data_IF_772338262405
#
_entry.id   IF_772338262405
#
_cell.length_a   1.000
_cell.length_b   1.000
_cell.length_c   1.000
_cell.angle_alpha   90.00
_cell.angle_beta   90.00
_cell.angle_gamma   90.00
#
_symmetry.space_group_name_H-M   'P 1'
#
loop_
_entity.id
_entity.type
_entity.pdbx_description
1 polymer ?
#
# COMPACT_ATOMS: atom_id res chain seq x y z
N UNK A 1 -24.45 0.49 2.51
CA UNK A 1 -23.58 -0.58 3.09
C UNK A 1 -24.27 -0.84 4.47
N UNK A 2 -24.54 -1.37 5.03
CA UNK A 2 -24.61 -0.52 6.59
C UNK A 2 -23.75 -1.17 7.82
N UNK A 3 -23.56 -0.38 8.90
CA UNK A 3 -22.84 -0.85 10.18
C UNK A 3 -22.78 -2.16 10.39
N UNK A 4 -23.70 -2.84 10.23
CA UNK A 4 -23.76 -4.22 10.80
C UNK A 4 -23.08 -5.19 9.56
N UNK A 5 -23.45 -5.08 8.32
CA UNK A 5 -22.49 -5.52 7.12
C UNK A 5 -21.34 -5.27 7.16
N UNK A 6 -21.02 -3.98 7.22
CA UNK A 6 -19.63 -3.97 7.63
C UNK A 6 -18.86 -4.40 7.87
N UNK A 7 -19.03 -4.71 9.64
CA UNK A 7 -18.65 -5.07 10.59
C UNK A 7 -18.38 -6.91 10.33
N UNK A 8 -19.51 -7.45 9.75
CA UNK A 8 -20.00 -8.90 9.13
C UNK A 8 -18.64 -8.76 8.21
N UNK A 9 -18.28 -8.19 7.13
CA UNK A 9 -17.73 -8.25 6.09
C UNK A 9 -16.10 -7.86 6.51
N UNK A 10 -15.67 -7.24 7.64
CA UNK A 10 -14.59 -6.97 8.28
C UNK A 10 -13.54 -8.31 8.77
N UNK A 11 -15.14 -9.04 9.74
CA UNK A 11 -14.64 -10.07 10.66
C UNK A 11 -14.52 -11.06 9.48
N UNK A 12 -14.97 -11.62 8.23
CA UNK A 12 -14.48 -12.08 7.62
C UNK A 12 -13.40 -12.38 6.60
N UNK A 13 -13.01 -11.20 6.24
CA UNK A 13 -11.72 -10.40 5.66
C UNK A 13 -10.64 -11.10 6.71
N UNK A 14 -11.07 -11.00 7.99
CA UNK A 14 -9.90 -11.20 9.07
C UNK A 14 -9.74 -12.46 9.67
N UNK A 15 -10.67 -13.07 9.28
CA UNK A 15 -10.76 -14.43 9.38
C UNK A 15 -10.11 -15.45 8.18
N UNK A 16 -10.38 -14.61 7.08
CA UNK A 16 -9.15 -15.05 5.54
C UNK A 16 -7.76 -14.56 5.66
N UNK A 17 -7.73 -13.59 6.67
CA UNK A 17 -6.39 -12.83 6.56
C UNK A 17 -5.38 -14.19 7.43
N UNK A 18 -6.28 -14.52 8.61
CA UNK A 18 -5.90 -15.23 9.90
C UNK A 18 -5.44 -17.00 9.33
N UNK A 19 -5.99 -17.38 7.73
CA UNK A 19 -6.15 -18.52 6.84
C UNK A 19 -5.01 -18.36 5.54
N UNK A 20 -4.25 -17.30 6.06
CA UNK A 20 -3.60 -17.23 4.56
C UNK A 20 -4.13 -17.17 3.29
N UNK A 21 -5.54 -16.97 3.23
CA UNK A 21 -6.65 -16.84 1.68
C UNK A 21 -6.05 -15.35 1.30
N UNK A 22 -5.82 -14.47 2.02
CA UNK A 22 -5.64 -13.51 1.43
C UNK A 22 -4.16 -12.26 2.49
N UNK A 23 -3.67 -11.64 1.27
CA UNK A 23 -2.12 -10.78 2.51
C UNK A 23 -2.80 -9.82 2.63
N UNK A 24 -1.82 -9.47 4.23
CA UNK A 24 -2.37 -7.93 4.90
C UNK A 24 -2.54 -6.80 3.36
N UNK A 25 -1.92 -6.76 2.68
CA UNK A 25 -1.61 -5.73 1.97
C UNK A 25 -3.41 -5.92 1.41
N UNK A 26 -3.94 -6.92 1.16
CA UNK A 26 -5.44 -7.05 0.47
C UNK A 26 -6.40 -6.88 1.52
N UNK A 27 -6.19 -7.25 2.88
CA UNK A 27 -6.76 -7.27 3.85
C UNK A 27 -6.91 -5.47 4.05
N UNK A 28 -5.91 -4.62 4.06
CA UNK A 28 -5.98 -3.30 4.50
C UNK A 28 -6.64 -2.53 3.51
N UNK A 29 -6.46 -2.99 2.14
CA UNK A 29 -6.83 -2.31 1.04
C UNK A 29 -8.51 -2.50 1.36
N UNK A 30 -9.22 -3.78 1.25
CA UNK A 30 -10.71 -4.11 0.96
C UNK A 30 -10.90 -3.30 2.57
N UNK A 31 -10.52 -3.33 3.57
CA UNK A 31 -10.92 -2.75 4.78
C UNK A 31 -10.97 -1.09 4.51
N UNK A 32 -10.01 -0.74 3.83
CA UNK A 32 -9.89 1.14 3.90
C UNK A 32 -11.15 1.55 2.55
N UNK A 33 -11.64 0.45 1.80
CA UNK A 33 -12.79 0.47 0.94
C UNK A 33 -14.22 0.80 1.49
N UNK A 34 -14.56 -0.37 2.86
CA UNK A 34 -15.18 0.14 3.46
C UNK A 34 -15.76 0.94 4.18
N UNK A 35 -16.16 2.28 3.54
CA UNK A 35 -16.79 3.38 4.72
C UNK A 35 -18.21 2.88 4.30
N UNK A 36 -19.06 3.43 4.98
CA UNK A 36 -20.37 3.46 5.41
C UNK A 36 -20.54 5.15 6.13
N UNK A 37 -21.86 5.24 5.48
CA UNK A 37 -22.58 6.96 5.90
C UNK A 37 -23.42 6.33 6.93
N UNK A 38 -23.56 7.11 7.62
CA UNK A 38 -24.80 7.39 9.03
C UNK A 38 -26.08 8.24 8.12
N UNK A 39 -27.27 7.99 8.92
CA UNK A 39 -28.10 8.91 8.78
C UNK A 39 -27.86 10.32 9.13
N UNK A 40 -26.56 10.82 9.64
CA UNK A 40 -26.61 12.08 9.49
C UNK A 40 -25.46 12.28 8.37
N UNK A 41 -25.31 11.77 7.49
CA UNK A 41 -24.27 11.92 6.35
C UNK A 41 -22.83 11.83 6.98
N UNK A 42 -22.81 11.35 7.95
CA UNK A 42 -20.91 11.52 8.79
C UNK A 42 -20.36 10.63 7.94
N UNK A 43 -19.48 10.00 7.73
CA UNK A 43 -18.65 9.14 7.29
C UNK A 43 -17.91 8.39 8.34
N UNK A 44 -17.81 6.58 8.11
CA UNK A 44 -17.92 5.85 8.99
C UNK A 44 -16.76 4.93 8.29
N UNK A 45 -15.73 4.22 9.23
CA UNK A 45 -14.66 3.74 8.90
C UNK A 45 -14.44 2.28 9.70
N UNK A 46 -13.72 0.99 9.20
CA UNK A 46 -13.16 0.01 10.42
C UNK A 46 -11.67 0.59 10.34
N UNK A 47 -11.39 0.65 11.47
CA UNK A 47 -9.11 0.63 12.18
C UNK A 47 -8.88 -0.26 11.18
N UNK A 48 -8.10 -0.46 10.06
CA UNK A 48 -7.14 -2.08 9.73
C UNK A 48 -7.18 -2.70 10.96
N UNK A 49 -6.32 -2.52 11.77
CA UNK A 49 -5.75 -2.76 12.87
C UNK A 49 -6.16 -3.19 13.76
N UNK A 50 -7.05 -1.85 13.82
CA UNK A 50 -7.75 -1.89 15.80
C UNK A 50 -9.19 -2.69 16.03
N UNK A 51 -9.77 -3.12 14.76
CA UNK A 51 -11.30 -3.46 14.31
C UNK A 51 -12.27 -2.02 14.39
N UNK A 52 -11.53 -1.21 15.22
CA UNK A 52 -12.19 -0.21 16.11
C UNK A 52 -13.24 0.71 14.70
N UNK A 53 -14.18 1.60 15.07
CA UNK A 53 -15.11 2.50 14.87
C UNK A 53 -13.69 3.59 14.41
N UNK A 54 -14.27 4.54 13.07
CA UNK A 54 -13.40 5.36 13.08
C UNK A 54 -14.64 6.61 12.55
N UNK A 55 -14.75 8.02 12.68
CA UNK A 55 -15.27 8.58 12.40
C UNK A 55 -14.97 10.07 11.79
N UNK A 56 -15.22 10.00 10.22
CA UNK A 56 -14.64 11.13 9.81
C UNK A 56 -14.75 12.68 10.33
N UNK A 57 -14.10 12.97 10.46
CA UNK A 57 -14.54 14.72 11.55
C UNK A 57 -14.87 16.12 9.73
N UNK A 58 -14.24 15.77 8.83
CA UNK A 58 -13.82 16.44 7.96
C UNK A 58 -12.16 16.67 7.51
N UNK A 59 -11.25 16.22 8.13
CA UNK A 59 -9.99 16.53 8.42
C UNK A 59 -9.31 15.27 8.32
N UNK A 60 -9.92 14.82 9.58
CA UNK A 60 -8.92 13.26 10.04
C UNK A 60 -10.27 12.26 10.64
N UNK A 61 -9.76 11.33 10.40
CA UNK A 61 -10.16 9.69 11.09
C UNK A 61 -10.37 10.11 12.70
N UNK A 62 -11.34 9.82 13.70
CA UNK A 62 -10.81 9.90 15.08
C UNK A 62 -12.39 9.00 15.49
N UNK A 63 -11.37 8.05 16.66
CA UNK A 63 -11.78 7.08 17.04
C UNK A 63 -13.05 7.38 17.99
N UNK A 64 -14.48 6.59 17.24
CA UNK A 64 -15.63 7.43 18.06
C UNK A 64 -16.29 5.99 17.65
N UNK A 65 -17.57 5.38 18.10
CA UNK A 65 -18.76 4.67 18.41
C UNK A 65 -20.65 5.46 17.38
N UNK A 66 -20.35 4.25 16.59
CA UNK A 66 -21.83 4.77 15.52
C UNK A 66 -22.82 4.62 17.07
N UNK A 67 -23.60 5.43 16.71
CA UNK A 67 -24.73 5.66 17.59
C UNK A 67 -25.80 4.69 17.13
N UNK A 68 -25.73 4.02 15.67
CA UNK A 68 -26.91 3.26 15.35
C UNK A 68 -26.28 1.95 16.05
N UNK A 69 -24.92 1.29 16.53
CA UNK A 69 -24.50 0.33 16.63
C UNK A 69 -24.94 0.32 18.57
N UNK A 70 -25.55 1.05 19.28
CA UNK A 70 -25.98 1.90 20.17
C UNK A 70 -26.89 1.39 20.65
N UNK A 71 -27.67 1.71 19.90
CA UNK A 71 -29.22 1.54 19.41
C UNK A 71 -29.76 0.13 19.54
N UNK A 72 -28.69 -0.54 19.10
CA UNK A 72 -29.66 -2.01 18.27
C UNK A 72 -28.92 -2.92 19.65
N UNK A 73 -28.39 -2.63 20.70
CA UNK A 73 -27.90 -3.29 21.95
C UNK A 73 -26.99 -4.10 21.62
N UNK A 74 -25.68 -4.24 20.73
CA UNK A 74 -24.79 -5.07 20.48
C UNK A 74 -23.67 -4.97 20.96
N UNK A 75 -23.23 -5.27 22.45
CA UNK A 75 -22.22 -5.25 23.25
C UNK A 75 -21.65 -5.72 22.21
N UNK A 76 -20.01 -4.83 22.12
CA UNK A 76 -19.21 -4.90 21.42
C UNK A 76 -18.39 -6.57 22.29
N UNK A 77 -17.99 -7.59 21.59
CA UNK A 77 -17.17 -8.38 22.16
C UNK A 77 -16.18 -7.48 23.14
N UNK A 78 -15.98 -8.03 24.48
CA UNK A 78 -15.49 -7.25 25.39
C UNK A 78 -13.80 -7.79 25.05
N UNK A 79 -13.29 -6.86 24.46
CA UNK A 79 -11.56 -6.77 23.83
C UNK A 79 -11.00 -7.75 24.79
N UNK A 80 -10.26 -8.79 24.19
CA UNK A 80 -9.21 -9.92 25.01
C UNK A 80 -8.81 -8.99 25.93
N UNK A 81 -8.65 -8.47 26.87
CA UNK A 81 -7.94 -7.55 27.88
C UNK A 81 -6.04 -8.15 27.18
N UNK A 82 -5.77 -7.75 27.09
CA UNK A 82 -4.13 -7.26 27.10
C UNK A 82 -3.81 -7.13 28.26
N UNK A 83 -3.32 -7.91 29.16
CA UNK A 83 -3.01 -8.42 30.36
C UNK A 83 -3.11 -6.65 31.13
N UNK A 84 -3.68 -6.10 31.78
CA UNK A 84 -3.87 -5.00 32.72
C UNK A 84 -2.89 -5.19 33.80
N UNK A 85 -1.21 -4.86 33.46
CA UNK A 85 -0.79 -4.69 34.71
C UNK A 85 -1.35 -4.29 35.95
N UNK A 86 -1.06 -4.77 37.14
CA UNK A 86 -2.13 -4.68 38.38
C UNK A 86 -1.90 -2.75 38.74
N UNK A 87 -2.96 -2.27 38.09
CA UNK A 87 -3.16 -0.92 38.70
C UNK A 87 -3.57 -1.09 40.15
N UNK A 88 -2.71 -0.32 41.24
CA UNK A 88 -3.16 -0.20 42.66
C UNK A 88 -4.81 0.68 43.02
N UNK A 89 -5.58 0.56 43.69
CA UNK A 89 -6.71 0.94 43.74
C UNK A 89 -6.45 2.37 44.65
N UNK A 90 -7.43 3.29 45.47
CA UNK A 90 -7.34 4.32 44.30
C UNK A 90 -7.44 5.82 45.52
N UNK A 91 -6.67 6.61 45.46
CA UNK A 91 -7.36 8.09 46.22
C UNK A 91 -8.27 9.25 45.13
N UNK A 92 -9.23 8.87 45.52
CA UNK A 92 -10.50 9.96 45.35
C UNK A 92 -9.67 11.58 45.17
N UNK A 93 -9.96 12.19 43.95
CA UNK A 93 -10.37 13.71 44.64
C UNK A 93 -10.16 14.17 43.04
N UNK A 94 -11.45 14.37 42.73
CA UNK A 94 -11.90 15.07 41.14
C UNK A 94 -11.13 16.66 41.61
N UNK A 95 -10.42 17.39 40.89
CA UNK A 95 -10.55 18.81 40.37
C UNK A 95 -11.25 18.57 38.92
N UNK A 96 -12.60 18.68 38.39
CA UNK A 96 -12.91 20.29 38.40
C UNK A 96 -11.66 20.68 37.13
N UNK A 97 -13.23 20.68 35.55
CA UNK A 97 -12.89 21.36 34.41
C UNK A 97 -11.83 22.08 34.61
N UNK A 98 -10.55 21.59 34.81
CA UNK A 98 -9.86 23.06 34.34
C UNK A 98 -9.56 22.77 32.63
N UNK A 99 -10.15 23.91 31.85
CA UNK A 99 -10.13 24.53 30.62
C UNK A 99 -8.58 23.79 30.46
N UNK A 100 -8.65 23.09 29.55
CA UNK A 100 -7.20 22.88 28.60
C UNK A 100 -6.85 24.15 27.99
N UNK A 101 -5.74 24.58 28.15
CA UNK A 101 -5.61 26.38 27.51
C UNK A 101 -5.09 25.67 26.24
N UNK A 102 -5.97 26.89 25.69
CA UNK A 102 -6.00 26.45 24.06
C UNK A 102 -4.68 26.58 23.48
N UNK A 103 -3.60 25.37 23.57
CA UNK A 103 -2.35 25.72 23.08
C UNK A 103 -2.23 26.12 21.60
N UNK A 104 -1.94 27.57 21.32
CA UNK A 104 -1.90 27.94 20.24
C UNK A 104 -0.53 26.77 19.30
N UNK A 105 -0.62 26.03 18.79
CA UNK A 105 -0.30 24.99 17.72
C UNK A 105 0.40 25.89 17.15
N UNK A 106 1.41 26.63 17.15
CA UNK A 106 2.62 27.51 16.03
C UNK A 106 3.29 26.45 15.53
N UNK A 107 2.75 25.80 14.84
CA UNK A 107 3.50 24.85 14.00
C UNK A 107 2.88 24.42 12.33
N UNK A 108 1.37 24.72 12.60
CA UNK A 108 0.75 24.86 11.28
C UNK A 108 1.24 26.18 10.05
N UNK A 109 2.40 26.41 10.12
CA UNK A 109 2.53 27.80 9.96
C UNK A 109 3.68 27.00 8.28
N UNK A 110 4.16 26.41 8.85
CA UNK A 110 5.59 25.75 7.56
C UNK A 110 5.25 25.17 6.60
N UNK A 111 3.83 24.13 6.79
CA UNK A 111 4.13 22.91 5.77
C UNK A 111 2.98 23.65 4.56
N UNK A 112 2.68 24.66 4.49
CA UNK A 112 1.28 25.15 3.75
C UNK A 112 2.37 26.17 3.20
N UNK A 113 3.37 26.79 3.25
CA UNK A 113 4.50 27.19 2.37
C UNK A 113 5.26 26.69 2.06
N UNK A 114 5.63 25.38 2.40
CA UNK A 114 6.05 24.35 1.87
C UNK A 114 5.33 23.37 0.42
N UNK A 115 4.65 23.24 0.48
CA UNK A 115 3.38 22.79 -0.30
C UNK A 115 3.35 23.92 -1.47
N UNK A 116 3.18 25.61 -1.12
CA UNK A 116 2.93 26.18 -2.30
C UNK A 116 4.59 26.41 -2.76
N UNK A 117 5.38 26.52 -2.05
CA UNK A 117 6.95 26.44 -3.04
C UNK A 117 7.24 25.47 -3.72
N UNK A 118 6.77 24.15 -3.18
CA UNK A 118 6.37 22.78 -4.20
C UNK A 118 6.08 22.57 -5.42
N UNK A 119 4.58 23.52 -5.36
CA UNK A 119 3.32 23.15 -6.70
C UNK A 119 4.44 24.73 -7.37
N UNK A 120 5.16 25.50 -7.08
CA UNK A 120 5.49 26.56 -7.76
C UNK A 120 6.90 26.16 -8.53
N UNK A 121 7.62 25.33 -8.07
CA UNK A 121 8.69 24.79 -8.20
C UNK A 121 8.20 23.56 -9.67
N UNK A 122 7.46 23.15 -8.90
CA UNK A 122 7.26 22.07 -10.17
C UNK A 122 6.50 22.84 -11.28
N UNK A 123 6.06 23.65 -11.25
CA UNK A 123 5.33 24.44 -12.77
C UNK A 123 6.16 25.22 -13.13
N UNK A 124 7.38 25.81 -12.11
CA UNK A 124 8.67 26.42 -13.16
C UNK A 124 9.43 25.63 -14.07
N UNK A 125 9.55 23.94 -12.99
CA UNK A 125 10.21 23.07 -14.05
C UNK A 125 9.51 22.47 -15.37
N UNK A 126 8.44 22.77 -15.05
CA UNK A 126 7.31 22.15 -16.26
C UNK A 126 7.23 23.13 -17.54
N UNK A 127 7.69 23.95 -16.46
CA UNK A 127 7.31 25.19 -17.82
C UNK A 127 8.31 25.22 -18.30
N UNK A 128 9.46 25.31 -18.03
CA UNK A 128 10.72 25.37 -18.49
C UNK A 128 11.32 24.23 -19.10
N UNK A 129 10.43 23.06 -19.32
CA UNK A 129 10.81 21.46 -20.21
C UNK A 129 10.23 21.65 -20.96
N UNK A 130 8.97 22.26 -20.95
CA UNK A 130 7.70 22.46 -22.26
C UNK A 130 8.02 23.33 -22.89
N UNK A 131 9.00 24.86 -22.62
CA UNK A 131 9.64 25.59 -23.52
C UNK A 131 10.61 24.92 -24.32
N UNK A 132 11.29 24.51 -23.66
CA UNK A 132 12.80 23.72 -24.20
C UNK A 132 12.42 22.36 -24.91
N UNK A 133 11.89 21.70 -25.08
CA UNK A 133 10.84 20.46 -25.67
C UNK A 133 10.04 21.73 -27.09
N UNK A 134 10.32 22.61 -27.66
CA UNK A 134 10.07 22.65 -29.07
C UNK A 134 10.76 21.61 -29.89
N UNK A 135 9.54 20.94 -30.58
CA UNK A 135 10.10 20.12 -31.78
C UNK A 135 10.41 20.34 -32.55
N UNK A 136 11.67 20.27 -33.13
CA UNK A 136 12.10 20.41 -34.69
C UNK A 136 11.44 20.29 -35.40
N UNK A 137 11.01 21.32 -36.21
CA UNK A 137 10.00 20.91 -37.47
C UNK A 137 10.85 19.51 -38.03
N UNK A 138 10.41 18.34 -38.04
CA UNK A 138 10.32 17.18 -39.04
C UNK A 138 10.83 17.95 -40.40
N UNK A 139 11.51 17.38 -41.13
CA UNK A 139 11.65 17.88 -42.41
C UNK A 139 10.56 16.58 -43.24
N UNK A 140 10.12 17.20 -44.46
CA UNK A 140 8.71 16.50 -44.90
C UNK A 140 9.42 14.87 -45.53
N UNK A 141 9.09 13.92 -45.43
CA UNK A 141 9.47 12.60 -45.97
C UNK A 141 9.45 12.55 -47.50
N UNK A 142 11.05 12.24 -47.43
CA UNK A 142 11.50 12.19 -49.01
C UNK A 142 11.10 10.80 -49.25
N UNK A 143 9.69 10.91 -50.48
CA UNK A 143 9.16 9.09 -51.01
C UNK A 143 10.39 8.38 -51.04
N UNK A 144 10.71 7.57 -50.47
CA UNK A 144 11.20 5.87 -50.74
C UNK A 144 10.58 5.37 -51.79
N UNK A 145 11.48 5.66 -52.94
CA UNK A 145 11.20 4.79 -53.92
C UNK A 145 11.30 3.20 -53.61
N UNK A 146 10.43 2.01 -54.27
CA UNK A 146 10.38 0.68 -54.33
C UNK A 146 11.86 0.07 -54.31
N UNK A 147 12.06 -0.52 -53.16
CA UNK A 147 13.24 -1.33 -53.08
C UNK A 147 13.11 -2.71 -53.71
N UNK A 148 14.35 -3.31 -55.15
CA UNK A 148 13.67 -4.69 -55.31
C UNK A 148 13.67 -5.73 -54.47
N UNK A 149 12.96 -6.72 -55.00
CA UNK A 149 12.96 -7.70 -54.12
C UNK A 149 14.58 -8.77 -54.08
N UNK A 150 14.98 -8.85 -53.04
CA UNK A 150 15.59 -9.86 -52.82
C UNK A 150 15.21 -11.42 -52.70
N UNK A 151 15.92 -12.65 -53.18
CA UNK A 151 15.18 -13.91 -53.42
C UNK A 151 16.08 -14.32 -51.77
N UNK A 152 15.45 -14.72 -50.79
CA UNK A 152 15.65 -15.57 -49.53
C UNK A 152 16.20 -16.34 -49.81
N UNK A 153 17.32 -16.50 -49.17
CA UNK A 153 18.34 -17.55 -48.76
C UNK A 153 17.84 -17.95 -47.43
N UNK A 154 17.88 -19.60 -47.45
CA UNK A 154 17.38 -20.09 -46.11
C UNK A 154 18.59 -20.41 -45.48
N UNK A 155 18.49 -19.82 -44.51
CA UNK A 155 19.00 -19.76 -43.30
C UNK A 155 19.40 -21.29 -42.89
N UNK A 156 21.09 -21.49 -42.62
CA UNK A 156 21.45 -22.80 -42.01
C UNK A 156 21.50 -22.84 -40.83
N UNK A 157 21.16 -23.40 -39.57
CA UNK A 157 20.89 -23.09 -38.60
C UNK A 157 22.12 -23.62 -37.65
N UNK A 158 23.45 -23.13 -37.36
CA UNK A 158 23.93 -23.82 -36.42
C UNK A 158 23.63 -24.67 -35.25
N UNK A 159 23.60 -25.98 -35.24
CA UNK A 159 22.96 -26.58 -33.46
C UNK A 159 24.06 -26.25 -32.77
N UNK A 160 23.87 -25.11 -31.81
CA UNK A 160 24.77 -24.84 -30.35
C UNK A 160 24.56 -25.96 -29.57
N UNK A 161 25.65 -26.69 -29.29
CA UNK A 161 25.98 -28.05 -28.10
C UNK A 161 24.92 -27.09 -27.01
N UNK A 162 23.96 -27.63 -26.16
CA UNK A 162 23.22 -27.79 -25.16
C UNK A 162 24.07 -28.14 -23.90
N UNK A 163 25.09 -26.76 -23.07
CA UNK A 163 25.67 -27.38 -21.64
C UNK A 163 25.35 -28.38 -20.91
N UNK A 164 26.33 -29.38 -20.68
CA UNK A 164 26.13 -30.41 -19.81
C UNK A 164 25.77 -30.08 -18.44
N UNK A 165 24.99 -30.03 -17.94
CA UNK A 165 24.66 -30.17 -16.73
C UNK A 165 26.29 -30.46 -15.53
N UNK A 166 26.46 -29.38 -15.30
CA UNK A 166 27.71 -30.52 -13.81
C UNK A 166 26.93 -30.76 -13.08
N UNK A 167 27.56 -31.92 -12.43
CA UNK A 167 26.99 -33.03 -11.28
C UNK A 167 27.53 -31.91 -10.09
N UNK A 168 26.78 -31.07 -9.66
CA UNK A 168 26.93 -30.81 -8.04
C UNK A 168 26.46 -31.81 -7.05
N UNK A 169 27.04 -31.86 -6.23
CA UNK A 169 26.80 -32.68 -5.22
C UNK A 169 25.33 -33.32 -4.87
N UNK A 170 25.07 -34.52 -5.37
CA UNK A 170 23.69 -34.40 -4.91
C UNK A 170 22.88 -34.56 -3.82
N UNK A 171 21.88 -33.44 -3.83
CA UNK A 171 21.24 -32.69 -2.87
C UNK A 171 19.80 -34.05 -3.97
N UNK A 172 19.12 -34.74 -2.86
CA UNK A 172 18.13 -35.13 -3.14
C UNK A 172 16.90 -34.58 -4.03
N UNK A 173 16.37 -34.96 -4.97
CA UNK A 173 15.69 -34.72 -5.85
C UNK A 173 14.31 -34.20 -5.31
N UNK A 174 14.15 -34.70 -4.06
CA UNK A 174 12.74 -34.42 -3.21
C UNK A 174 12.50 -33.09 -2.53
N UNK A 175 13.65 -31.86 -2.45
CA UNK A 175 13.46 -31.37 -1.36
C UNK A 175 14.16 -29.83 -2.03
N UNK A 176 13.83 -29.80 -3.31
CA UNK A 176 14.07 -28.04 -4.28
C UNK A 176 12.35 -27.68 -3.94
N UNK A 177 12.24 -26.79 -3.09
CA UNK A 177 10.99 -26.49 -2.48
C UNK A 177 10.62 -25.32 -3.51
N UNK A 178 11.39 -24.56 -4.23
CA UNK A 178 11.52 -23.42 -4.89
C UNK A 178 12.43 -23.38 -5.86
N UNK A 179 12.69 -23.08 -7.06
CA UNK A 179 13.35 -22.48 -7.76
C UNK A 179 12.85 -21.42 -8.75
N UNK A 180 13.07 -20.25 -8.59
CA UNK A 180 12.80 -19.04 -9.30
C UNK A 180 14.01 -18.59 -10.06
N UNK A 181 14.20 -17.62 -10.85
CA UNK A 181 14.96 -16.93 -12.11
C UNK A 181 14.97 -15.56 -11.69
N UNK A 182 14.09 -15.11 -10.97
CA UNK A 182 14.19 -13.37 -10.27
C UNK A 182 14.44 -12.45 -11.52
N UNK A 183 13.86 -13.03 -13.12
CA UNK A 183 13.60 -12.23 -13.89
C UNK A 183 12.29 -11.65 -14.36
N UNK A 184 11.19 -12.25 -13.66
CA UNK A 184 9.82 -12.13 -13.11
C UNK A 184 9.52 -11.70 -12.34
N UNK A 185 9.28 -9.95 -12.12
CA UNK A 185 8.17 -9.02 -11.49
C UNK A 185 7.37 -9.51 -10.75
N UNK A 186 6.51 -10.23 -11.75
CA UNK A 186 5.12 -11.16 -11.14
C UNK A 186 5.29 -12.73 -10.55
N UNK A 187 6.80 -13.32 -10.48
CA UNK A 187 6.64 -14.45 -9.22
C UNK A 187 5.91 -14.34 -8.55
N UNK A 188 5.92 -13.69 -7.41
CA UNK A 188 5.03 -13.10 -6.14
C UNK A 188 5.38 -13.33 -5.21
N UNK A 189 6.91 -12.79 -5.07
CA UNK A 189 7.67 -12.38 -4.35
C UNK A 189 7.25 -10.99 -3.58
N UNK A 190 7.14 -10.31 -2.81
CA UNK A 190 6.78 -9.57 -1.88
C UNK A 190 8.18 -8.30 -2.03
N UNK A 191 7.05 -7.09 -2.27
CA UNK A 191 7.89 -5.85 -2.20
C UNK A 191 7.91 -5.41 -0.96
N UNK A 192 9.05 -5.30 0.00
CA UNK A 192 8.48 -5.01 1.66
C UNK A 192 9.84 -3.57 1.90
N UNK A 193 9.22 -2.64 2.15
CA UNK A 193 9.65 -1.85 2.92
C UNK A 193 9.56 -1.30 4.51
N UNK A 194 10.15 -1.80 5.56
CA UNK A 194 10.59 -1.61 6.95
C UNK A 194 11.52 -1.33 7.60
N UNK A 195 11.47 -0.76 8.99
CA UNK A 195 12.96 -0.38 9.60
C UNK A 195 13.85 -1.27 9.87
N UNK A 196 13.53 -2.28 9.44
CA UNK A 196 14.83 -3.44 9.25
C UNK A 196 15.47 -4.26 7.20
N UNK A 197 14.74 -3.00 7.03
CA UNK A 197 15.37 -3.88 5.53
C UNK A 197 14.53 -3.77 4.66
N UNK A 198 14.43 -3.42 3.10
CA UNK A 198 13.57 -3.37 2.11
C UNK A 198 14.26 -4.83 0.99
N UNK A 199 13.13 -4.98 0.36
CA UNK A 199 13.12 -5.99 -0.57
C UNK A 199 12.12 -4.94 -2.00
N UNK A 200 12.89 -5.19 -2.94
CA UNK A 200 12.44 -4.41 -4.11
C UNK A 200 12.91 -5.49 -5.54
N UNK A 201 12.48 -4.97 -6.68
CA UNK A 201 12.92 -5.26 -7.99
C UNK A 201 13.42 -4.03 -8.56
N UNK A 202 14.76 -4.33 -8.76
CA UNK A 202 15.28 -2.81 -9.98
C UNK A 202 16.35 -3.80 -10.58
N UNK A 203 16.11 -3.01 -11.94
CA UNK A 203 17.23 -3.18 -12.93
C UNK A 203 16.90 -4.88 -13.27
N UNK A 204 15.57 -5.47 -13.39
CA UNK A 204 15.36 -7.15 -13.97
C UNK A 204 16.13 -8.01 -12.79
N UNK A 205 16.26 -7.35 -11.72
CA UNK A 205 16.96 -8.30 -10.46
C UNK A 205 16.19 -8.30 -9.07
N UNK A 206 16.21 -8.96 -8.50
CA UNK A 206 15.82 -8.50 -7.10
C UNK A 206 16.77 -8.60 -5.63
N UNK A 207 16.31 -7.53 -4.93
CA UNK A 207 16.87 -6.91 -4.52
C UNK A 207 16.46 -7.19 -2.70
N UNK A 208 17.89 -7.45 -1.82
CA UNK A 208 17.21 -7.41 -0.64
C UNK A 208 18.43 -6.48 0.21
N UNK A 209 18.01 -5.53 0.75
CA UNK A 209 18.79 -4.79 1.99
C UNK A 209 18.25 -4.94 3.33
N UNK A 210 19.57 -5.13 4.04
CA UNK A 210 19.47 -5.16 5.54
C UNK A 210 19.62 -3.92 6.03
N UNK A 211 19.13 -3.14 6.77
CA UNK A 211 19.89 -2.16 7.75
C UNK A 211 20.18 -2.27 9.03
#
# INVERSE_FOLDING_TARGET
MDFKQTQQAYTRLKDQLEQGRITADEFETRVNEMVVTDSTGVLWQIGVSSGKWYRYDGQTWVEDVPREILSDGQSYPAQPAFIQVPVFPPTQASPQYAEQPKRRNWIGGCLIAGALGLCSLIMAVGGWLAWNYNPSPVPPLVATLPRPAIPSVPAVVPSTPSPEPLAGPGFAPDLVQFQDDFSNPGSGWGIHQGSNGSTDYSNGSFRIKVT
#
